data_IF_171937858812
#
_entry.id   IF_171937858812
#
_cell.length_a   1.000
_cell.length_b   1.000
_cell.length_c   1.000
_cell.angle_alpha   90.00
_cell.angle_beta   90.00
_cell.angle_gamma   90.00
#
_symmetry.space_group_name_H-M   'P 1'
#
loop_
_entity.id
_entity.type
_entity.pdbx_description
1 polymer ?
#
# COMPACT_ATOMS: atom_id res chain seq x y z
N UNK A 1 -20.63 4.84 -24.89
CA UNK A 1 -20.87 5.53 -23.22
C UNK A 1 -19.40 6.76 -23.99
N UNK A 2 -19.80 7.66 -23.19
CA UNK A 2 -18.41 8.72 -22.94
C UNK A 2 -17.02 8.13 -21.84
N UNK A 3 -15.63 8.15 -21.99
CA UNK A 3 -15.11 7.92 -20.83
C UNK A 3 -15.22 8.86 -19.29
N UNK A 4 -15.03 8.55 -18.46
CA UNK A 4 -15.27 9.37 -17.31
C UNK A 4 -14.27 10.35 -16.93
N UNK A 5 -14.81 11.47 -16.69
CA UNK A 5 -14.15 12.70 -16.47
C UNK A 5 -12.65 12.40 -15.38
N UNK A 6 -11.49 13.04 -15.94
CA UNK A 6 -10.20 12.57 -15.08
C UNK A 6 -10.89 12.58 -13.16
N UNK A 7 -11.67 13.60 -12.95
CA UNK A 7 -12.02 13.63 -11.25
C UNK A 7 -12.82 12.59 -10.75
N UNK A 8 -13.82 11.89 -11.27
CA UNK A 8 -14.42 10.48 -11.19
C UNK A 8 -13.34 9.03 -11.35
N UNK A 9 -12.20 9.32 -12.03
CA UNK A 9 -11.32 8.17 -12.16
C UNK A 9 -10.37 8.19 -11.17
N UNK A 10 -9.90 9.67 -10.38
CA UNK A 10 -9.27 9.62 -9.09
C UNK A 10 -10.39 9.18 -8.03
N UNK A 11 -11.21 9.86 -7.82
CA UNK A 11 -12.34 9.00 -6.52
C UNK A 11 -12.37 8.04 -6.45
N UNK A 12 -12.81 7.25 -7.97
CA UNK A 12 -12.98 5.64 -7.74
C UNK A 12 -11.46 5.05 -7.72
N UNK A 13 -10.23 5.51 -7.99
CA UNK A 13 -8.76 4.73 -7.34
C UNK A 13 -9.15 4.90 -5.40
N UNK A 14 -9.13 6.28 -5.46
CA UNK A 14 -9.30 6.96 -4.11
C UNK A 14 -9.88 5.98 -3.28
N UNK A 15 -11.41 5.38 -3.53
CA UNK A 15 -12.12 4.30 -2.57
C UNK A 15 -11.76 3.14 -2.67
N UNK A 16 -11.18 2.29 -4.41
CA UNK A 16 -10.85 1.17 -4.20
C UNK A 16 -9.92 0.99 -3.43
N UNK A 17 -8.74 1.88 -3.10
CA UNK A 17 -7.70 1.33 -2.14
C UNK A 17 -8.13 1.91 -0.81
N UNK A 18 -9.10 2.70 -0.64
CA UNK A 18 -9.59 2.79 0.93
C UNK A 18 -10.01 1.43 1.57
N UNK A 19 -9.14 -0.06 1.69
CA UNK A 19 -8.99 -1.06 2.11
C UNK A 19 -8.24 -1.41 3.49
N UNK A 20 -8.88 -2.77 3.40
CA UNK A 20 -7.99 -3.25 4.35
C UNK A 20 -7.04 -4.06 3.84
N UNK A 21 -5.71 -3.54 3.78
CA UNK A 21 -4.47 -4.00 3.02
C UNK A 21 -4.04 -5.34 3.16
N UNK A 22 -3.94 -5.40 5.13
CA UNK A 22 -3.88 -7.03 5.41
C UNK A 22 -5.11 -7.97 4.65
N UNK A 23 -6.27 -7.77 4.44
CA UNK A 23 -7.54 -8.80 4.05
C UNK A 23 -7.06 -9.07 2.42
N UNK A 24 -6.66 -7.80 1.86
CA UNK A 24 -6.55 -7.66 0.84
C UNK A 24 -5.03 -8.41 -0.09
N UNK A 25 -4.34 -8.28 0.39
CA UNK A 25 -3.23 -9.14 0.59
C UNK A 25 -3.06 -10.26 0.34
N UNK A 26 -3.08 -10.68 1.79
CA UNK A 26 -3.59 -12.26 1.87
C UNK A 26 -4.38 -12.78 0.56
N UNK A 27 -5.53 -12.16 0.77
CA UNK A 27 -6.68 -12.82 -0.45
C UNK A 27 -5.93 -13.02 -2.14
N UNK A 28 -5.06 -12.46 -2.17
CA UNK A 28 -4.28 -12.16 -3.53
C UNK A 28 -2.89 -13.46 -3.66
N UNK A 29 -2.44 -13.16 -2.14
CA UNK A 29 -1.62 -14.19 -2.03
C UNK A 29 -2.07 -15.80 -1.73
N UNK A 30 -2.85 -16.09 -1.51
CA UNK A 30 -3.69 -17.41 -1.43
C UNK A 30 -4.22 -17.62 -2.63
N UNK A 31 -4.84 -16.74 -3.66
CA UNK A 31 -5.22 -17.15 -4.88
C UNK A 31 -4.14 -17.47 -6.10
N UNK A 32 -3.06 -16.87 -5.89
CA UNK A 32 -1.55 -16.85 -6.43
C UNK A 32 -1.46 -18.61 -5.69
N UNK A 33 -1.22 -18.50 -4.87
CA UNK A 33 -0.83 -19.64 -4.34
C UNK A 33 -1.52 -20.74 -5.14
N UNK A 34 -3.14 -21.25 -4.76
CA UNK A 34 -4.08 -21.74 -5.39
C UNK A 34 -3.66 -22.28 -6.77
N UNK A 35 -3.74 -21.03 -7.33
CA UNK A 35 -3.59 -21.00 -8.66
C UNK A 35 -2.07 -21.77 -9.51
N UNK A 36 -1.26 -22.01 -8.83
CA UNK A 36 0.79 -21.48 -9.09
C UNK A 36 1.34 -23.06 -7.89
N UNK A 37 0.90 -23.44 -6.98
CA UNK A 37 1.56 -24.07 -6.29
C UNK A 37 1.33 -25.74 -6.22
N UNK A 38 2.25 -26.82 -6.49
CA UNK A 38 2.31 -28.07 -6.90
C UNK A 38 1.66 -28.79 -5.47
N UNK A 39 2.21 -28.22 -4.63
CA UNK A 39 1.87 -28.95 -2.89
C UNK A 39 1.77 -28.38 -2.50
N UNK A 40 1.40 -28.33 -0.95
CA UNK A 40 1.24 -28.12 0.40
C UNK A 40 1.94 -27.19 0.75
N UNK A 41 3.41 -27.81 1.16
CA UNK A 41 4.86 -27.03 1.15
C UNK A 41 5.36 -26.20 0.39
N UNK A 42 4.80 -25.77 -0.40
CA UNK A 42 4.96 -24.21 -1.54
C UNK A 42 4.17 -23.92 -1.36
N UNK A 43 2.82 -23.91 -0.95
CA UNK A 43 1.66 -22.76 -0.88
C UNK A 43 2.09 -22.53 0.95
N UNK A 44 2.22 -23.44 2.10
CA UNK A 44 2.65 -22.97 3.39
C UNK A 44 4.04 -22.03 3.11
N UNK A 45 5.66 -22.48 2.56
CA UNK A 45 6.06 -21.34 2.36
C UNK A 45 6.17 -20.49 2.07
N UNK A 46 4.94 -19.80 0.67
CA UNK A 46 5.20 -18.61 -0.06
C UNK A 46 3.95 -17.63 1.13
N UNK A 47 3.31 -18.17 1.71
CA UNK A 47 2.29 -17.49 2.56
C UNK A 47 2.69 -17.39 3.55
N UNK A 48 3.54 -17.89 4.44
CA UNK A 48 4.53 -17.65 5.49
C UNK A 48 5.51 -16.60 5.20
N UNK A 49 6.17 -16.48 3.95
CA UNK A 49 7.22 -15.34 3.62
C UNK A 49 6.72 -13.94 3.40
N UNK A 50 5.40 -14.39 2.77
CA UNK A 50 4.41 -13.04 2.54
C UNK A 50 3.85 -12.25 3.35
N UNK A 51 3.43 -13.33 4.69
CA UNK A 51 2.73 -12.86 5.85
C UNK A 51 4.04 -11.93 6.86
N UNK A 52 5.00 -12.58 7.28
CA UNK A 52 6.29 -12.58 7.85
C UNK A 52 6.41 -10.94 7.55
N UNK A 53 6.93 -10.58 6.15
CA UNK A 53 7.23 -9.40 5.48
C UNK A 53 6.30 -8.27 5.72
N UNK A 54 4.73 -8.57 5.66
CA UNK A 54 3.77 -7.90 5.74
C UNK A 54 3.91 -7.68 7.44
N UNK A 55 3.92 -8.57 8.30
CA UNK A 55 4.13 -8.35 9.44
C UNK A 55 5.04 -7.20 10.33
N UNK A 56 6.88 -7.58 9.33
CA UNK A 56 7.77 -6.80 9.81
C UNK A 56 7.29 -5.34 9.21
N UNK A 57 6.85 -5.28 8.47
CA UNK A 57 6.47 -4.15 7.32
C UNK A 57 5.89 -2.92 7.82
N UNK A 58 4.35 -3.88 8.93
CA UNK A 58 3.86 -2.99 9.62
C UNK A 58 4.44 -2.34 10.89
N UNK A 59 5.30 -3.31 11.41
CA UNK A 59 6.19 -2.81 12.45
C UNK A 59 7.08 -1.76 12.39
N UNK A 60 7.96 -2.03 11.29
CA UNK A 60 8.98 -0.55 10.83
C UNK A 60 8.08 0.18 10.27
N UNK A 61 6.93 0.14 9.91
CA UNK A 61 6.22 1.41 9.38
C UNK A 61 5.72 2.30 10.82
N UNK A 62 5.14 1.48 11.74
CA UNK A 62 4.57 2.10 13.11
C UNK A 62 5.64 2.09 14.01
N UNK A 63 6.77 2.20 14.03
CA UNK A 63 8.30 2.43 14.27
C UNK A 63 8.30 3.74 14.00
N UNK A 64 8.38 3.50 12.71
CA UNK A 64 8.68 5.02 12.13
C UNK A 64 7.86 6.05 11.98
N UNK A 65 5.66 5.72 12.07
CA UNK A 65 5.23 7.13 12.77
C UNK A 65 5.67 7.43 14.41
N UNK A 66 6.03 6.36 15.19
CA UNK A 66 6.24 6.94 16.48
C UNK A 66 7.21 7.84 16.54
N UNK A 67 8.26 7.40 15.69
CA UNK A 67 9.83 8.23 15.69
C UNK A 67 9.48 9.50 15.43
N UNK A 68 8.88 9.61 14.32
CA UNK A 68 8.57 11.19 13.72
C UNK A 68 7.68 11.69 13.83
N UNK A 69 6.07 11.18 14.36
CA UNK A 69 5.34 11.55 14.44
C UNK A 69 4.58 13.02 13.70
N UNK A 70 5.16 12.62 12.24
CA UNK A 70 4.74 13.96 11.80
C UNK A 70 3.55 13.57 11.03
N UNK A 71 2.93 15.08 10.98
CA UNK A 71 1.65 15.53 10.66
C UNK A 71 0.75 15.27 9.83
N UNK A 72 -0.49 15.18 9.57
CA UNK A 72 -1.26 14.65 8.74
C UNK A 72 -2.02 16.19 7.58
N UNK A 73 -1.82 15.46 6.19
CA UNK A 73 -2.55 16.54 5.57
C UNK A 73 -3.30 17.83 5.86
N UNK A 74 -4.49 17.10 6.18
CA UNK A 74 -5.45 17.87 7.30
C UNK A 74 -4.63 18.73 8.10
N UNK A 75 -3.87 18.74 8.80
CA UNK A 75 -3.50 19.60 10.11
C UNK A 75 -2.47 20.46 9.29
N UNK A 76 -1.58 20.24 8.03
CA UNK A 76 -0.82 20.99 7.68
C UNK A 76 -1.37 22.33 6.52
N UNK A 77 -2.28 21.71 5.88
CA UNK A 77 -2.92 22.72 4.86
C UNK A 77 -3.88 23.57 5.98
N UNK A 78 -4.55 23.00 6.99
CA UNK A 78 -5.52 24.08 7.67
C UNK A 78 -4.37 24.79 8.42
N UNK A 79 -3.13 24.55 8.97
CA UNK A 79 -2.34 25.73 9.63
C UNK A 79 -1.18 26.10 8.61
N UNK A 80 -1.81 25.94 7.61
CA UNK A 80 -0.36 26.25 6.48
C UNK A 80 0.03 27.46 6.35
N UNK A 81 -0.42 28.84 7.46
CA UNK A 81 -0.67 29.82 7.78
C UNK A 81 0.28 30.34 9.05
N UNK A 82 1.00 29.06 9.36
CA UNK A 82 1.17 28.75 10.73
C UNK A 82 2.18 28.20 10.91
N UNK A 83 2.61 27.27 9.36
CA UNK A 83 4.44 26.13 9.55
C UNK A 83 5.53 27.12 9.30
N UNK A 84 5.64 28.87 9.30
CA UNK A 84 6.83 29.29 8.89
C UNK A 84 7.30 29.41 7.10
N UNK A 85 6.51 28.87 6.83
CA UNK A 85 6.89 29.02 5.21
C UNK A 85 5.68 30.04 4.35
N UNK A 86 6.16 30.95 3.79
CA UNK A 86 5.60 32.30 3.25
C UNK A 86 4.70 31.78 1.92
N UNK A 87 4.99 30.10 1.14
CA UNK A 87 4.41 29.76 0.23
C UNK A 87 3.45 28.91 0.12
N UNK A 88 2.83 28.80 1.81
CA UNK A 88 2.03 27.92 2.32
C UNK A 88 0.80 29.10 1.92
N UNK A 89 -0.39 28.64 1.90
CA UNK A 89 -1.57 29.13 2.56
C UNK A 89 -2.57 28.46 3.18
N UNK A 90 -3.00 29.01 4.23
CA UNK A 90 -3.40 28.00 4.92
C UNK A 90 -4.95 27.68 4.30
N UNK A 91 -5.99 26.24 4.56
CA UNK A 91 -7.26 26.89 4.63
C UNK A 91 -8.01 25.74 5.34
N UNK A 92 -8.74 26.68 6.65
CA UNK A 92 -9.38 26.05 7.38
C UNK A 92 -10.77 25.23 7.25
N UNK A 93 -11.13 25.41 6.21
CA UNK A 93 -12.29 24.95 5.74
C UNK A 93 -11.94 23.55 4.51
N UNK A 94 -10.30 22.77 4.80
CA UNK A 94 -10.11 21.93 3.85
C UNK A 94 -10.57 20.51 4.54
N UNK A 95 -10.33 19.71 3.68
CA UNK A 95 -11.27 18.52 4.27
C UNK A 95 -11.02 17.04 3.17
N UNK A 96 -10.02 16.28 3.43
CA UNK A 96 -9.85 14.98 2.75
C UNK A 96 -11.04 14.48 2.07
N UNK A 97 -10.74 13.45 1.27
CA UNK A 97 -12.11 12.51 0.85
C UNK A 97 -12.51 11.37 1.70
N UNK A 98 -11.94 11.06 2.64
CA UNK A 98 -11.68 10.01 3.58
C UNK A 98 -11.15 10.69 4.84
N UNK A 99 -11.98 10.23 6.08
CA UNK A 99 -11.71 10.85 7.07
C UNK A 99 -9.87 10.53 7.34
N UNK A 100 -9.14 11.08 8.07
CA UNK A 100 -7.95 10.74 8.02
C UNK A 100 -7.43 9.85 9.05
N UNK A 101 -6.76 8.36 9.35
CA UNK A 101 -6.36 7.89 10.12
C UNK A 101 -6.22 8.47 11.55
N UNK A 102 -6.34 8.06 12.57
CA UNK A 102 -5.88 8.78 13.88
C UNK A 102 -4.90 8.23 14.15
N UNK A 103 -3.37 8.26 13.76
CA UNK A 103 -1.81 8.16 13.23
C UNK A 103 -1.30 8.97 12.76
N UNK A 104 -0.18 9.03 13.01
CA UNK A 104 0.97 9.91 12.34
C UNK A 104 1.10 9.74 10.83
N UNK A 105 1.41 10.22 9.99
CA UNK A 105 1.55 9.85 8.78
C UNK A 105 3.03 9.43 8.47
N UNK A 106 3.87 9.97 8.68
CA UNK A 106 5.14 9.15 8.22
C UNK A 106 5.80 7.88 8.79
N UNK A 107 5.98 6.83 8.08
CA UNK A 107 5.85 6.36 6.97
C UNK A 107 4.38 5.60 6.44
N UNK A 108 3.84 5.76 5.01
CA UNK A 108 2.61 5.25 4.79
C UNK A 108 2.42 4.09 5.38
N UNK A 109 1.49 3.14 5.81
CA UNK A 109 1.08 1.74 6.11
C UNK A 109 0.94 0.76 5.35
N UNK A 110 0.02 1.46 4.07
CA UNK A 110 -0.51 0.89 3.05
C UNK A 110 0.44 1.02 2.26
N UNK A 111 1.28 1.15 1.62
CA UNK A 111 2.62 1.36 1.00
C UNK A 111 3.26 0.65 1.26
N UNK A 112 4.08 0.73 2.87
CA UNK A 112 4.59 -0.23 3.78
C UNK A 112 4.17 -1.60 3.15
N UNK A 113 2.92 -2.03 2.89
CA UNK A 113 2.67 -3.38 3.03
C UNK A 113 2.50 -3.93 1.60
N UNK A 114 1.58 -2.88 0.72
CA UNK A 114 1.60 -3.06 -0.81
C UNK A 114 2.86 -3.40 -0.99
N UNK A 115 4.27 -2.49 -0.61
CA UNK A 115 5.90 -2.93 -1.25
C UNK A 115 6.35 -4.47 -0.79
N UNK A 116 5.86 -4.56 0.92
CA UNK A 116 6.40 -5.86 1.24
C UNK A 116 5.63 -7.37 0.34
N UNK A 117 4.70 -7.48 0.18
CA UNK A 117 3.44 -8.05 -0.27
C UNK A 117 3.95 -8.42 -1.61
N UNK A 118 3.98 -7.05 -2.62
CA UNK A 118 4.57 -7.26 -3.84
C UNK A 118 6.17 -7.52 -4.17
N UNK A 119 6.40 -7.14 -3.40
CA UNK A 119 8.33 -7.64 -3.26
C UNK A 119 8.39 -8.89 -2.83
N UNK A 120 7.69 -9.71 -1.81
CA UNK A 120 7.48 -11.22 -1.40
C UNK A 120 7.43 -11.83 -2.45
N UNK A 121 6.16 -11.62 -3.21
CA UNK A 121 5.94 -12.11 -4.86
C UNK A 121 6.85 -11.91 -5.67
N UNK A 122 7.09 -10.73 -5.81
CA UNK A 122 7.96 -10.79 -7.44
C UNK A 122 9.04 -11.70 -7.00
N UNK A 123 9.56 -11.85 -5.44
CA UNK A 123 10.60 -12.79 -5.33
C UNK A 123 10.52 -14.37 -5.42
N UNK A 124 9.64 -14.69 -5.52
CA UNK A 124 8.70 -15.93 -5.02
C UNK A 124 8.67 -16.17 -6.83
N UNK A 125 7.46 -15.56 -7.97
CA UNK A 125 7.37 -15.81 -8.79
C UNK A 125 8.25 -15.06 -10.30
N UNK A 126 9.08 -14.16 -9.64
CA UNK A 126 9.52 -13.00 -10.70
C UNK A 126 8.42 -12.24 -10.99
N UNK A 127 9.31 -11.20 -11.54
CA UNK A 127 8.63 -9.95 -11.41
C UNK A 127 7.13 -9.98 -12.32
N UNK A 128 6.74 -10.53 -13.42
CA UNK A 128 5.81 -10.56 -14.48
C UNK A 128 4.92 -11.55 -14.16
N UNK A 129 3.79 -11.20 -13.57
CA UNK A 129 2.45 -12.37 -13.52
C UNK A 129 1.38 -11.66 -13.27
N UNK A 130 0.36 -12.20 -14.06
CA UNK A 130 -1.36 -11.54 -14.19
C UNK A 130 -1.96 -11.90 -12.84
N UNK A 131 -2.46 -11.29 -12.48
CA UNK A 131 -3.18 -11.45 -10.82
C UNK A 131 -4.34 -10.15 -11.01
N UNK A 132 -5.25 -10.74 -10.02
CA UNK A 132 -6.43 -9.67 -9.68
C UNK A 132 -6.51 -8.91 -8.10
N UNK A 133 -6.44 -7.84 -7.81
CA UNK A 133 -6.88 -7.14 -6.69
C UNK A 133 -8.52 -7.22 -6.39
N UNK A 134 -8.94 -7.25 -5.44
CA UNK A 134 -10.46 -6.93 -5.27
C UNK A 134 -10.53 -6.17 -4.19
N UNK A 135 -11.03 -4.86 -3.69
CA UNK A 135 -11.54 -3.94 -2.97
C UNK A 135 -12.07 -5.08 -1.52
N UNK A 136 -11.68 -4.37 -0.39
CA UNK A 136 -12.69 -4.79 0.48
C UNK A 136 -13.50 -3.20 1.14
N UNK A 137 -13.21 -2.47 0.23
CA UNK A 137 -13.90 -1.24 0.55
C UNK A 137 -15.89 -1.42 0.78
N UNK A 138 -16.42 -1.25 1.52
CA UNK A 138 -18.06 -1.77 1.01
C UNK A 138 -18.85 -0.41 0.62
N UNK A 139 -17.97 0.71 0.52
CA UNK A 139 -18.41 1.85 -0.03
C UNK A 139 -18.73 1.75 -1.59
N UNK A 140 -18.55 3.49 -2.40
CA UNK A 140 -19.31 3.22 -4.10
C UNK A 140 -17.62 2.95 -4.86
N UNK A 141 -17.34 2.09 -5.27
CA UNK A 141 -16.51 1.72 -6.11
C UNK A 141 -17.22 1.57 -7.38
N UNK A 142 -16.82 2.49 -8.74
CA UNK A 142 -16.93 1.92 -10.05
C UNK A 142 -16.82 0.21 -10.64
N UNK A 143 -15.82 -0.03 -10.52
CA UNK A 143 -14.92 -1.54 -10.06
C UNK A 143 -14.19 -1.91 -9.13
N UNK A 144 -15.06 -3.53 -8.50
CA UNK A 144 -14.07 -3.71 -7.20
C UNK A 144 -13.15 -4.59 -7.78
N UNK A 145 -12.61 -4.98 -9.05
CA UNK A 145 -11.50 -5.40 -9.20
C UNK A 145 -10.66 -4.89 -10.23
N UNK A 146 -9.50 -5.02 -10.06
CA UNK A 146 -8.35 -4.07 -11.03
C UNK A 146 -7.44 -5.44 -10.99
N UNK A 147 -7.10 -5.90 -12.41
CA UNK A 147 -5.92 -6.40 -12.64
C UNK A 147 -4.26 -5.90 -13.13
N UNK A 148 -3.77 -6.65 -12.94
CA UNK A 148 -2.29 -6.91 -12.73
C UNK A 148 -1.37 -7.56 -13.64
N UNK A 149 0.02 -6.64 -14.70
CA UNK A 149 0.85 -7.96 -15.00
C UNK A 149 2.13 -7.97 -14.92
N UNK A 150 2.34 -7.04 -13.71
CA UNK A 150 3.74 -6.71 -13.13
C UNK A 150 3.13 -6.50 -11.52
N UNK A 151 4.12 -6.96 -10.27
CA UNK A 151 3.85 -6.97 -8.84
C UNK A 151 4.17 -5.02 -8.64
N UNK A 152 4.95 -5.24 -9.40
CA UNK A 152 5.30 -3.38 -9.12
C UNK A 152 4.47 -2.49 -9.53
N UNK A 153 3.44 -2.34 -10.70
CA UNK A 153 2.92 -1.65 -11.14
C UNK A 153 1.27 -1.24 -9.92
N UNK A 154 0.92 -2.23 -9.17
CA UNK A 154 -0.16 -1.88 -8.45
C UNK A 154 0.76 -0.61 -7.47
N UNK A 155 2.07 -1.21 -6.34
CA UNK A 155 2.35 -0.05 -6.00
C UNK A 155 2.51 1.60 -6.34
N UNK A 156 2.21 1.69 -8.00
CA UNK A 156 1.65 3.60 -7.94
C UNK A 156 1.03 3.93 -7.61
N UNK A 157 -0.11 2.68 -8.24
CA UNK A 157 -1.46 3.36 -7.60
C UNK A 157 -2.02 3.23 -6.46
N UNK A 158 -1.23 2.64 -5.66
CA UNK A 158 -1.72 2.79 -3.98
C UNK A 158 -0.99 4.29 -3.43
N UNK A 159 0.06 4.58 -3.93
CA UNK A 159 0.52 6.35 -3.65
C UNK A 159 -0.10 6.76 -4.48
N UNK A 160 -0.76 7.01 -6.03
CA UNK A 160 -1.85 7.92 -6.07
C UNK A 160 -3.14 8.50 -5.13
N UNK A 161 -3.39 7.22 -4.72
CA UNK A 161 -4.60 6.43 -4.47
C UNK A 161 -4.54 7.41 -2.97
N UNK A 162 -3.51 7.53 -2.14
CA UNK A 162 -3.43 7.88 -0.92
C UNK A 162 -3.16 9.43 -1.15
N UNK A 163 -2.89 10.00 -1.85
CA UNK A 163 -2.89 11.08 -2.35
C UNK A 163 -3.97 11.71 -3.07
N UNK A 164 -4.84 11.22 -3.48
CA UNK A 164 -6.32 11.16 -4.34
C UNK A 164 -7.45 11.26 -2.68
N UNK A 165 -6.84 10.02 -1.87
CA UNK A 165 -7.71 10.38 -0.53
C UNK A 165 -7.54 11.30 0.39
N UNK A 166 -6.35 12.29 0.09
CA UNK A 166 -6.03 13.50 1.07
C UNK A 166 -5.62 13.21 2.23
N UNK A 167 -4.92 11.84 2.57
CA UNK A 167 -4.60 11.43 3.70
C UNK A 167 -2.72 11.48 4.08
N UNK A 168 -2.18 11.27 2.66
CA UNK A 168 -0.99 11.21 3.23
C UNK A 168 0.22 12.27 1.87
N UNK A 169 1.04 12.42 2.86
CA UNK A 169 1.68 13.23 2.07
C UNK A 169 3.11 12.00 0.57
N UNK A 170 3.36 12.17 -0.38
CA UNK A 170 3.72 12.45 -1.65
C UNK A 170 5.34 11.07 -0.56
N UNK A 171 5.64 11.72 -0.35
CA UNK A 171 7.34 11.54 -0.07
C UNK A 171 6.65 10.32 1.25
N UNK A 172 6.10 10.41 1.75
CA UNK A 172 5.72 8.96 2.80
C UNK A 172 5.28 8.18 2.52
N UNK A 173 4.09 8.36 1.24
CA UNK A 173 3.87 7.18 0.42
C UNK A 173 5.27 6.32 -0.54
N UNK A 174 6.10 6.96 -1.10
CA UNK A 174 7.37 6.65 -2.01
C UNK A 174 8.29 6.41 -0.70
N UNK A 175 8.90 6.66 0.12
CA UNK A 175 9.87 6.06 1.49
C UNK A 175 8.77 4.98 1.81
N UNK A 176 7.93 4.68 1.74
CA UNK A 176 7.02 3.55 2.45
C UNK A 176 7.41 2.38 1.54
N UNK A 177 7.09 2.47 0.20
CA UNK A 177 7.43 1.53 -0.52
C UNK A 177 8.92 1.23 -0.82
N UNK A 178 9.73 2.32 -0.43
CA UNK A 178 11.26 1.93 -0.11
C UNK A 178 11.44 0.34 0.85
N UNK A 179 11.18 1.33 1.93
CA UNK A 179 11.10 0.30 3.05
C UNK A 179 10.78 -0.70 3.01
N UNK A 180 9.35 -1.00 2.53
CA UNK A 180 8.14 -2.35 2.98
C UNK A 180 9.36 -3.44 1.13
N UNK A 181 9.57 -2.71 0.48
CA UNK A 181 10.70 -3.45 -0.32
C UNK A 181 12.21 -4.02 -0.20
N UNK A 182 12.50 -3.46 1.53
CA UNK A 182 13.45 -3.46 2.11
C UNK A 182 13.30 -4.71 2.73
N UNK A 183 12.51 -4.53 3.74
CA UNK A 183 11.75 -5.63 4.71
C UNK A 183 11.84 -7.07 4.10
N UNK A 184 11.34 -6.64 2.59
CA UNK A 184 10.60 -8.21 1.96
C UNK A 184 11.90 -8.91 1.35
N UNK A 185 12.74 -8.07 1.03
CA UNK A 185 14.44 -8.83 1.09
C UNK A 185 15.09 -9.41 1.90
N UNK A 186 15.15 -8.48 2.85
CA UNK A 186 15.38 -9.16 4.33
C UNK A 186 15.01 -10.44 4.89
N UNK A 187 13.50 -10.45 4.79
CA UNK A 187 12.91 -11.98 4.90
C UNK A 187 13.11 -12.89 4.19
N UNK A 188 13.25 -12.43 2.73
CA UNK A 188 13.68 -13.65 1.61
C UNK A 188 15.24 -14.25 2.07
N UNK A 189 15.90 -13.66 2.67
CA UNK A 189 18.05 -13.48 2.32
C UNK A 189 17.95 -14.53 4.06
N UNK A 190 16.97 -14.32 4.89
CA UNK A 190 17.23 -14.57 6.42
C UNK A 190 16.50 -15.94 6.84
N UNK A 191 15.35 -15.95 6.18
CA UNK A 191 14.13 -17.40 6.33
C UNK A 191 13.67 -17.69 5.59
N UNK A 192 13.18 -19.28 5.49
CA UNK A 192 12.50 -20.15 4.69
C UNK A 192 13.70 -20.00 3.43
N UNK A 193 14.53 -20.44 3.22
CA UNK A 193 15.53 -20.17 2.27
C UNK A 193 15.20 -21.29 1.59
N UNK A 194 15.47 -22.16 0.34
CA UNK A 194 15.67 -22.70 -0.37
C UNK A 194 16.76 -23.58 0.10
N UNK A 195 16.46 -25.22 -0.06
CA UNK A 195 17.36 -26.25 0.29
C UNK A 195 18.88 -26.12 -0.94
N UNK A 196 19.65 -25.47 -0.88
CA UNK A 196 21.06 -25.98 -1.50
C UNK A 196 21.19 -24.23 -2.39
N UNK A 197 20.64 -22.99 -1.60
CA UNK A 197 20.98 -22.17 -2.08
C UNK A 197 22.98 -21.73 -1.84
#
# INVERSE_FOLDING_TARGET
MTAPSVALRKTDQANFWNSNYVLLWNQVTANLSEANSENIGDSARLLALVNMSMADAGITAWDSKSTFTFWRPITAIREGDNDGNPQTIGDATWLPLIPSPPYPDFTSGANNLTAATTRSLALYFGNEMSFSVTTTNPGPTVQDIRNFTRFSDVQQEVVDARIYEGIHFRFADELARKQGRLVAQWVRDHFLRPIGE
#
